data_IF_303261455446
#
_entry.id   IF_303261455446
#
_cell.length_a   1.000
_cell.length_b   1.000
_cell.length_c   1.000
_cell.angle_alpha   90.00
_cell.angle_beta   90.00
_cell.angle_gamma   90.00
#
_symmetry.space_group_name_H-M   'P 1'
#
loop_
_entity.id
_entity.type
_entity.pdbx_description
1 polymer ?
#
# COMPACT_ATOMS: atom_id res chain seq x y z
N UNK A 1 -5.55 -12.50 40.37
CA UNK A 1 -6.48 -13.15 39.09
C UNK A 1 -6.02 -12.69 38.01
N UNK A 2 -5.09 -12.94 36.98
CA UNK A 2 -4.71 -12.09 35.75
C UNK A 2 -5.52 -12.18 34.63
N UNK A 3 -6.08 -11.06 34.07
CA UNK A 3 -7.17 -11.07 33.02
C UNK A 3 -6.32 -11.28 32.17
N UNK A 4 -6.24 -12.41 31.49
CA UNK A 4 -5.73 -12.83 30.18
C UNK A 4 -6.29 -11.73 28.90
N UNK A 5 -5.35 -11.03 28.88
CA UNK A 5 -5.09 -10.08 27.78
C UNK A 5 -6.18 -10.80 25.76
N UNK A 6 -6.93 -10.71 25.81
CA UNK A 6 -7.85 -11.24 24.51
C UNK A 6 -6.91 -10.74 23.35
N UNK A 7 -5.97 -10.99 23.20
CA UNK A 7 -4.82 -10.83 21.83
C UNK A 7 -4.83 -12.22 21.30
N UNK A 8 -5.89 -12.37 19.97
CA UNK A 8 -5.86 -12.98 18.65
C UNK A 8 -4.83 -13.48 18.37
N UNK A 9 -4.24 -14.62 18.41
CA UNK A 9 -2.68 -15.16 17.99
C UNK A 9 -2.56 -14.56 16.33
N UNK A 10 -1.61 -13.80 16.41
CA UNK A 10 -1.52 -13.08 14.82
C UNK A 10 -0.48 -14.24 14.11
N UNK A 11 -0.63 -14.73 12.91
CA UNK A 11 -0.01 -15.98 12.13
C UNK A 11 0.64 -14.56 11.43
N UNK A 12 2.08 -14.04 11.94
CA UNK A 12 2.95 -13.52 11.27
C UNK A 12 3.56 -13.58 9.80
N UNK A 13 3.66 -14.87 9.51
CA UNK A 13 4.06 -15.74 7.91
C UNK A 13 2.60 -15.18 7.12
N UNK A 14 1.35 -15.33 7.49
CA UNK A 14 -0.23 -14.93 6.85
C UNK A 14 0.09 -13.28 6.44
N UNK A 15 0.43 -12.72 7.53
CA UNK A 15 0.43 -11.63 7.26
C UNK A 15 1.23 -11.01 6.38
N UNK A 16 2.91 -11.66 6.48
CA UNK A 16 3.66 -11.05 5.60
C UNK A 16 3.50 -11.79 4.10
N UNK A 17 2.84 -12.55 3.51
CA UNK A 17 2.04 -13.16 2.32
C UNK A 17 1.43 -12.01 1.70
N UNK A 18 0.34 -12.07 2.46
CA UNK A 18 -0.14 -10.77 2.16
C UNK A 18 0.22 -9.30 1.75
N UNK A 19 1.25 -8.66 3.21
CA UNK A 19 1.90 -7.72 2.61
C UNK A 19 2.36 -7.47 1.30
N UNK A 20 3.35 -8.97 0.67
CA UNK A 20 3.91 -8.35 -0.32
C UNK A 20 2.84 -8.99 -1.78
N UNK A 21 1.85 -9.41 -1.22
CA UNK A 21 0.56 -9.74 -2.45
C UNK A 21 0.15 -7.84 -2.71
N UNK A 22 -0.04 -7.50 -1.60
CA UNK A 22 -0.71 -6.14 -1.53
C UNK A 22 0.59 -4.99 -2.42
N UNK A 23 1.85 -5.28 -1.46
CA UNK A 23 2.84 -4.12 -2.44
C UNK A 23 2.94 -4.74 -3.92
N UNK A 24 3.11 -6.29 -4.00
CA UNK A 24 2.85 -6.45 -5.72
C UNK A 24 1.86 -5.70 -6.72
N UNK A 25 0.67 -6.11 -6.01
CA UNK A 25 -0.40 -5.25 -6.83
C UNK A 25 -0.37 -3.66 -6.88
N UNK A 26 -0.21 -3.03 -5.77
CA UNK A 26 0.49 -1.47 -6.05
C UNK A 26 1.44 -1.24 -6.88
N UNK A 27 2.50 -1.98 -7.12
CA UNK A 27 3.76 -1.97 -8.05
C UNK A 27 3.16 -2.26 -9.27
N UNK A 28 2.04 -2.70 -9.93
CA UNK A 28 1.66 -2.92 -11.05
C UNK A 28 0.56 -1.54 -11.88
N UNK A 29 -0.04 -0.47 -10.68
CA UNK A 29 -0.18 0.58 -11.14
C UNK A 29 0.90 1.25 -11.75
N UNK A 30 0.89 1.67 -12.88
CA UNK A 30 1.73 2.73 -13.25
C UNK A 30 0.93 4.46 -12.68
N UNK A 31 2.04 4.88 -11.97
CA UNK A 31 1.61 6.03 -11.11
C UNK A 31 2.93 6.88 -11.42
N UNK A 32 3.23 6.97 -12.64
CA UNK A 32 4.16 8.12 -13.01
C UNK A 32 3.86 9.09 -12.99
N UNK A 33 4.64 10.42 -12.62
CA UNK A 33 4.13 11.62 -12.43
C UNK A 33 5.02 12.42 -13.08
N UNK A 34 5.06 13.33 -14.68
CA UNK A 34 3.79 13.43 -15.14
C UNK A 34 3.55 11.96 -15.68
N UNK A 35 1.83 12.12 -16.14
CA UNK A 35 1.11 12.87 -15.80
C UNK A 35 0.13 12.45 -14.67
N UNK A 36 0.55 11.33 -13.69
CA UNK A 36 -0.05 11.32 -12.57
C UNK A 36 -0.59 9.84 -12.96
N UNK A 37 -2.32 9.09 -12.33
CA UNK A 37 -3.21 8.10 -12.10
C UNK A 37 -2.86 7.35 -10.89
N UNK A 38 -2.73 8.63 -9.85
CA UNK A 38 -2.78 7.46 -8.74
C UNK A 38 -4.14 7.17 -8.06
N UNK A 39 -5.29 8.31 -9.06
CA UNK A 39 -6.46 7.29 -8.51
C UNK A 39 -6.19 6.18 -8.37
N UNK A 40 -5.76 4.85 -9.58
CA UNK A 40 -6.14 3.56 -9.31
C UNK A 40 -5.31 3.31 -8.71
N UNK A 41 -4.50 3.62 -7.87
CA UNK A 41 -4.02 3.18 -6.50
C UNK A 41 -4.81 3.06 -5.47
N UNK A 42 -5.61 4.46 -5.14
CA UNK A 42 -6.53 4.60 -4.78
C UNK A 42 -7.82 3.95 -4.40
N UNK A 43 -7.91 3.61 -5.42
CA UNK A 43 -8.97 3.13 -5.64
C UNK A 43 -8.62 1.33 -5.42
N UNK A 44 -7.53 0.90 -5.60
CA UNK A 44 -7.44 -0.33 -5.42
C UNK A 44 -7.14 -0.87 -3.75
N UNK A 45 -6.65 0.63 -3.05
CA UNK A 45 -6.46 0.59 -1.84
C UNK A 45 -7.74 0.93 -1.29
N UNK A 46 -9.14 1.31 -1.31
CA UNK A 46 -10.36 1.32 -1.20
C UNK A 46 -10.96 -0.07 -1.14
N UNK A 47 -10.86 -0.51 -2.40
CA UNK A 47 -11.55 -2.06 -2.64
C UNK A 47 -10.92 -2.99 -1.39
N UNK A 48 -9.77 -2.75 -1.34
CA UNK A 48 -8.76 -3.70 -0.17
C UNK A 48 -9.29 -3.49 1.71
N UNK A 49 -9.92 -2.12 1.34
CA UNK A 49 -10.60 -1.72 2.76
C UNK A 49 -11.84 -2.10 3.28
N UNK A 50 -12.37 -1.81 1.93
CA UNK A 50 -14.08 -2.64 1.86
C UNK A 50 -14.46 -3.95 1.84
N UNK A 51 -12.99 -4.85 1.69
CA UNK A 51 -13.13 -5.59 1.92
C UNK A 51 -13.24 -6.42 3.20
N UNK A 52 -12.23 -5.72 4.18
CA UNK A 52 -12.23 -5.66 5.33
C UNK A 52 -13.21 -4.65 6.86
N UNK A 53 -14.42 -3.91 5.62
CA UNK A 53 -15.30 -3.46 6.31
C UNK A 53 -15.18 -2.17 6.89
N UNK A 54 -14.01 -1.78 6.10
CA UNK A 54 -13.06 -0.44 6.46
C UNK A 54 -13.57 0.55 5.52
N UNK A 55 -14.62 1.96 5.95
CA UNK A 55 -15.10 2.60 4.49
C UNK A 55 -13.72 3.63 4.65
N UNK A 56 -13.72 3.81 3.34
CA UNK A 56 -12.42 4.42 2.54
C UNK A 56 -13.37 5.73 1.75
N UNK A 57 -12.88 7.21 1.62
CA UNK A 57 -13.16 7.79 0.81
C UNK A 57 -11.53 8.34 0.01
N UNK A 58 -12.40 8.53 -1.53
CA UNK A 58 -11.14 9.45 -2.07
C UNK A 58 -11.25 10.90 -2.36
N UNK A 59 -10.33 11.67 -1.92
CA UNK A 59 -10.41 12.75 -2.24
C UNK A 59 -9.19 13.21 -3.43
N UNK A 60 -9.51 14.17 -4.17
CA UNK A 60 -8.73 14.78 -4.67
C UNK A 60 -8.96 15.72 -5.82
N UNK A 61 -8.16 16.77 -6.73
CA UNK A 61 -8.52 17.65 -7.55
C UNK A 61 -8.77 17.11 -9.19
N UNK A 62 -9.01 15.90 -9.51
CA UNK A 62 -8.87 15.83 -10.61
C UNK A 62 -9.84 14.01 -10.76
N UNK A 63 -10.37 13.54 -12.02
CA UNK A 63 -10.79 12.42 -12.44
C UNK A 63 -9.18 11.35 -12.42
N UNK A 64 -8.09 12.10 -12.55
CA UNK A 64 -6.86 11.08 -12.57
C UNK A 64 -5.72 11.32 -11.27
N UNK A 65 -6.00 12.16 -10.45
CA UNK A 65 -5.49 12.14 -9.31
C UNK A 65 -6.65 12.09 -7.69
N UNK A 66 -6.02 10.96 -7.03
CA UNK A 66 -7.09 11.05 -5.76
C UNK A 66 -5.97 10.34 -5.13
N UNK A 67 -6.59 10.63 -3.80
CA UNK A 67 -6.01 10.17 -2.00
C UNK A 67 -6.93 9.80 -1.64
N UNK A 68 -6.63 8.19 -1.42
CA UNK A 68 -7.83 7.58 0.21
C UNK A 68 -7.32 8.20 1.17
N UNK A 69 -8.78 7.98 1.77
CA UNK A 69 -8.55 8.76 3.62
C UNK A 69 -9.66 7.50 4.22
N UNK A 70 -9.09 6.62 5.01
CA UNK A 70 -9.93 5.95 5.82
C UNK A 70 -9.53 6.19 7.42
N UNK A 71 -10.47 5.76 8.02
CA UNK A 71 -10.01 5.47 9.40
C UNK A 71 -10.47 4.52 10.35
N UNK A 72 -9.69 3.89 10.88
CA UNK A 72 -9.87 3.21 12.17
C UNK A 72 -10.34 3.59 13.25
N UNK A 73 -11.42 3.14 13.63
CA UNK A 73 -12.24 3.66 14.93
C UNK A 73 -11.50 3.16 16.34
N UNK A 74 -10.54 4.00 16.83
CA UNK A 74 -10.05 3.32 18.24
C UNK A 74 -11.41 3.40 19.19
N UNK A 75 -10.90 2.81 20.61
CA UNK A 75 -11.79 3.06 21.53
C UNK A 75 -11.64 4.35 22.43
N UNK A 76 -11.03 5.36 22.13
CA UNK A 76 -10.79 6.98 22.60
C UNK A 76 -9.91 6.49 23.35
N UNK A 77 -9.70 5.68 24.01
CA UNK A 77 -8.51 5.97 25.21
C UNK A 77 -7.03 6.91 24.91
N UNK A 78 -6.97 6.82 23.92
CA UNK A 78 -5.75 7.78 23.33
C UNK A 78 -5.83 8.36 21.60
N UNK A 79 -4.70 9.43 22.13
CA UNK A 79 -5.29 10.04 20.80
C UNK A 79 -5.00 9.64 19.32
N UNK A 80 -5.70 10.39 18.14
CA UNK A 80 -5.65 9.22 17.26
C UNK A 80 -3.94 9.06 16.38
N UNK A 81 -3.63 8.24 15.79
CA UNK A 81 -2.38 8.06 15.15
C UNK A 81 -2.64 8.41 13.77
N UNK A 82 -2.05 9.45 12.77
CA UNK A 82 -2.02 9.40 11.48
C UNK A 82 -0.87 8.79 10.57
N UNK A 83 -1.18 8.15 9.91
CA UNK A 83 -0.51 7.22 8.94
C UNK A 83 -0.43 8.19 7.88
N UNK A 84 0.52 8.26 6.81
CA UNK A 84 0.38 9.15 5.71
C UNK A 84 2.11 8.34 4.38
N UNK A 85 1.52 7.69 3.40
CA UNK A 85 2.07 7.76 2.37
C UNK A 85 1.98 8.37 0.82
N UNK A 86 3.12 8.69 0.18
CA UNK A 86 2.48 8.74 -1.40
C UNK A 86 2.23 7.81 -2.29
N UNK A 87 1.65 7.36 -3.65
CA UNK A 87 1.63 6.70 -4.13
C UNK A 87 2.37 7.05 -5.72
N UNK A 88 2.42 8.36 -5.88
CA UNK A 88 3.10 8.49 -7.48
C UNK A 88 4.63 8.46 -7.38
N UNK A 89 4.86 7.95 -8.60
CA UNK A 89 6.08 7.87 -8.47
C UNK A 89 6.59 8.37 -9.71
N UNK A 90 8.22 8.64 -9.94
CA UNK A 90 8.94 9.45 -10.72
C UNK A 90 9.07 8.99 -12.10
N UNK A 91 9.19 9.33 -13.08
CA UNK A 91 9.55 8.91 -14.80
C UNK A 91 10.57 8.01 -14.38
N UNK A 92 10.24 6.90 -15.37
CA UNK A 92 11.53 6.02 -15.65
C UNK A 92 11.89 5.80 -16.73
N UNK A 93 12.98 5.59 -17.28
CA UNK A 93 14.09 5.47 -17.93
C UNK A 93 13.89 4.32 -18.60
N UNK A 94 13.15 3.08 -19.51
CA UNK A 94 12.81 1.94 -19.26
C UNK A 94 14.23 0.76 -19.55
N UNK A 95 14.74 1.96 -20.73
CA UNK A 95 15.82 1.45 -20.89
C UNK A 95 17.20 1.06 -19.96
N UNK A 96 17.28 1.56 -19.04
CA UNK A 96 18.17 1.59 -18.27
C UNK A 96 17.74 0.49 -16.71
N UNK A 97 16.83 -0.66 -17.43
CA UNK A 97 16.03 -1.32 -16.15
C UNK A 97 16.24 -2.93 -16.67
N UNK A 98 17.06 -3.51 -16.10
CA UNK A 98 16.92 -4.94 -16.44
C UNK A 98 15.65 -5.45 -16.73
N UNK A 99 14.26 -5.16 -15.61
CA UNK A 99 13.25 -6.07 -15.99
C UNK A 99 12.56 -4.73 -15.99
N UNK A 100 11.00 -5.38 -16.83
CA UNK A 100 10.00 -3.77 -16.54
C UNK A 100 9.96 -3.39 -15.47
N UNK A 101 9.80 -2.21 -14.83
CA UNK A 101 9.90 -1.86 -13.80
C UNK A 101 8.41 -1.49 -13.23
N UNK A 102 7.18 -1.90 -13.84
CA UNK A 102 5.91 -2.70 -13.68
C UNK A 102 5.80 -3.72 -13.67
N UNK A 103 6.68 -4.87 -13.74
CA UNK A 103 6.34 -6.52 -14.53
C UNK A 103 6.60 -7.15 -12.56
N UNK A 104 6.06 -6.26 -11.45
CA UNK A 104 6.86 -6.70 -10.42
C UNK A 104 7.74 -8.05 -9.78
N UNK A 105 8.67 -8.21 -10.65
CA UNK A 105 9.92 -8.93 -10.59
C UNK A 105 10.27 -8.56 -9.05
N UNK A 106 9.40 -9.02 -8.11
CA UNK A 106 10.70 -9.05 -6.71
C UNK A 106 11.39 -10.35 -6.50
N UNK A 107 12.54 -10.14 -7.10
CA UNK A 107 13.85 -11.34 -6.87
C UNK A 107 14.07 -11.87 -5.64
N UNK A 108 13.56 -13.24 -5.28
CA UNK A 108 12.62 -14.16 -4.07
C UNK A 108 14.00 -13.19 -2.61
N UNK A 109 13.03 -13.49 -1.73
CA UNK A 109 13.09 -12.53 -0.32
C UNK A 109 14.29 -12.21 0.19
N UNK A 110 15.34 -13.48 -0.36
CA UNK A 110 16.79 -13.10 0.06
C UNK A 110 17.48 -11.87 -0.44
N UNK A 111 17.05 -10.92 -0.95
CA UNK A 111 17.38 -10.21 -1.85
C UNK A 111 16.73 -8.32 -1.86
N UNK A 112 15.71 -8.44 -0.82
CA UNK A 112 15.08 -7.71 -0.15
C UNK A 112 15.81 -6.72 0.29
N UNK A 113 17.34 -6.84 0.79
CA UNK A 113 17.96 -6.14 1.16
C UNK A 113 18.75 -4.94 0.09
N UNK A 114 18.61 -5.35 -1.16
CA UNK A 114 19.36 -4.95 -2.59
C UNK A 114 18.35 -3.96 -3.09
N UNK A 115 17.17 -3.37 -2.91
CA UNK A 115 16.69 -2.66 -3.54
C UNK A 115 17.71 -1.49 -2.90
N UNK A 116 18.46 -1.01 -3.70
CA UNK A 116 19.10 -0.03 -4.00
C UNK A 116 18.41 1.43 -4.62
N UNK A 117 18.24 2.51 -3.69
CA UNK A 117 17.80 3.44 -3.91
C UNK A 117 19.18 3.90 -4.92
N UNK A 118 18.79 4.33 -5.87
CA UNK A 118 20.03 5.44 -6.70
C UNK A 118 19.36 6.62 -6.80
#
# INVERSE_FOLDING_TARGET
MATSSGYTYINWNAVGDEVITHLRNILRIDTRNPPGNEIRAAEYIREVLQQEGIAGEIVGPSTDRGTIVARLKGDGSAPPLLLMSHTDVVAVEPEKWTHDPFAQILPMVSSLAAARWI
#
